data_IF_364706750992
#
_entry.id   IF_364706750992
#
_cell.length_a   1.000
_cell.length_b   1.000
_cell.length_c   1.000
_cell.angle_alpha   90.00
_cell.angle_beta   90.00
_cell.angle_gamma   90.00
#
_symmetry.space_group_name_H-M   'P 1'
#
loop_
_entity.id
_entity.type
_entity.pdbx_description
1 polymer ?
#
# COMPACT_ATOMS: atom_id res chain seq x y z
N UNK A 1 20.26 -20.30 63.38
CA UNK A 1 20.74 -19.22 62.20
C UNK A 1 21.67 -19.47 61.26
N UNK A 2 21.24 -20.25 60.01
CA UNK A 2 22.09 -20.55 59.04
C UNK A 2 21.72 -19.83 57.66
N UNK A 3 22.51 -18.82 57.19
CA UNK A 3 21.69 -17.73 56.33
C UNK A 3 22.20 -19.09 54.56
N UNK A 4 20.89 -19.08 54.49
CA UNK A 4 21.12 -20.23 52.94
C UNK A 4 21.30 -19.24 51.56
N UNK A 5 22.81 -19.46 51.57
CA UNK A 5 23.21 -18.76 49.97
C UNK A 5 22.79 -19.41 48.75
N UNK A 6 21.41 -18.32 48.14
CA UNK A 6 21.52 -19.12 46.89
C UNK A 6 22.70 -19.02 45.83
N UNK A 7 22.44 -20.14 45.23
CA UNK A 7 23.26 -20.13 43.88
C UNK A 7 22.77 -19.47 42.02
N UNK A 8 21.99 -19.47 42.31
CA UNK A 8 20.94 -18.45 41.37
C UNK A 8 21.30 -17.45 41.44
N UNK A 9 22.16 -16.32 41.96
CA UNK A 9 22.43 -15.23 42.35
C UNK A 9 23.46 -14.95 41.36
N UNK A 10 24.29 -15.88 41.08
CA UNK A 10 25.80 -15.78 40.42
C UNK A 10 25.10 -15.84 38.94
N UNK A 11 23.89 -15.93 38.18
CA UNK A 11 23.86 -16.52 36.94
C UNK A 11 23.17 -15.18 36.54
N UNK A 12 22.57 -15.12 37.30
CA UNK A 12 21.99 -13.48 36.87
C UNK A 12 22.52 -12.25 36.75
N UNK A 13 23.90 -12.52 37.34
CA UNK A 13 24.79 -11.17 36.97
C UNK A 13 25.66 -11.82 36.13
N UNK A 14 25.83 -12.80 35.10
CA UNK A 14 26.86 -13.27 33.89
C UNK A 14 25.58 -12.66 32.65
N UNK A 15 24.50 -13.38 32.97
CA UNK A 15 23.52 -13.19 31.89
C UNK A 15 22.92 -11.51 31.60
N UNK A 16 23.09 -10.79 32.45
CA UNK A 16 22.80 -9.30 32.13
C UNK A 16 24.01 -8.26 31.45
N UNK A 17 25.32 -8.70 31.56
CA UNK A 17 26.13 -8.32 30.76
C UNK A 17 26.42 -8.85 29.12
N UNK A 18 25.62 -9.52 28.75
CA UNK A 18 25.63 -9.34 27.23
C UNK A 18 24.51 -9.34 26.32
N UNK A 19 23.64 -8.49 27.00
CA UNK A 19 22.53 -7.86 26.56
C UNK A 19 22.56 -6.83 26.24
N UNK A 20 23.67 -5.58 26.88
CA UNK A 20 23.23 -4.78 26.18
C UNK A 20 24.71 -4.03 25.45
N UNK A 21 24.50 -5.16 24.12
CA UNK A 21 24.54 -3.69 22.99
C UNK A 21 23.41 -4.18 21.98
N UNK A 22 22.67 -3.04 22.58
CA UNK A 22 21.55 -2.47 21.85
C UNK A 22 22.07 -1.67 20.47
N UNK A 23 21.86 -2.36 19.75
CA UNK A 23 22.50 -1.71 18.49
C UNK A 23 21.62 -0.29 18.23
N UNK A 24 22.12 0.98 18.61
CA UNK A 24 21.34 1.99 18.18
C UNK A 24 20.77 1.92 16.79
N UNK A 25 19.63 2.27 17.00
CA UNK A 25 18.68 2.11 15.81
C UNK A 25 19.48 3.66 14.75
N UNK A 26 19.72 2.60 13.22
CA UNK A 26 20.63 3.75 12.80
C UNK A 26 20.12 4.95 12.38
N UNK A 27 20.67 6.35 12.47
CA UNK A 27 19.87 7.70 12.80
C UNK A 27 19.79 7.67 11.40
N UNK A 28 19.18 8.18 10.91
CA UNK A 28 18.39 8.72 9.41
C UNK A 28 18.87 10.07 9.03
N UNK A 29 19.81 10.82 9.75
CA UNK A 29 20.71 11.86 9.64
C UNK A 29 21.65 11.45 8.74
N UNK A 30 22.33 10.17 8.91
CA UNK A 30 23.51 9.45 8.54
C UNK A 30 23.22 8.97 7.15
N UNK A 31 22.09 9.17 7.05
CA UNK A 31 21.55 8.28 5.26
C UNK A 31 21.81 9.05 4.12
N UNK A 32 21.87 10.51 5.06
CA UNK A 32 21.26 11.63 3.82
C UNK A 32 22.15 11.46 2.69
N UNK A 33 23.58 11.52 3.00
CA UNK A 33 24.89 11.75 2.01
C UNK A 33 24.66 10.51 0.82
N UNK A 34 24.28 9.16 1.13
CA UNK A 34 23.62 7.57 0.17
C UNK A 34 22.84 8.52 -0.53
N UNK A 35 21.58 9.40 -0.41
CA UNK A 35 21.02 9.38 -1.62
C UNK A 35 21.06 11.19 -2.25
N UNK A 36 22.30 11.83 -1.76
CA UNK A 36 22.45 13.12 -2.37
C UNK A 36 22.70 13.23 -4.13
N UNK A 37 23.12 12.15 -4.91
CA UNK A 37 23.73 12.16 -5.87
C UNK A 37 22.35 11.32 -6.75
N UNK A 38 21.71 10.72 -6.02
CA UNK A 38 20.29 9.85 -6.58
C UNK A 38 19.37 10.92 -6.53
N UNK A 39 19.08 12.01 -5.65
CA UNK A 39 18.05 13.00 -5.55
C UNK A 39 18.80 14.25 -6.46
N UNK A 40 19.94 14.47 -6.46
CA UNK A 40 20.20 15.82 -7.58
C UNK A 40 20.02 15.44 -9.20
N UNK A 41 20.32 13.94 -9.31
CA UNK A 41 19.76 13.82 -10.41
C UNK A 41 18.19 13.38 -10.54
N UNK A 42 17.89 13.04 -10.09
CA UNK A 42 16.25 12.92 -10.00
C UNK A 42 14.93 13.55 -9.88
N UNK A 43 15.41 14.50 -9.12
CA UNK A 43 14.41 15.64 -8.43
C UNK A 43 13.58 16.46 -9.22
N UNK A 44 14.29 16.91 -10.78
CA UNK A 44 13.69 18.07 -11.76
C UNK A 44 12.96 17.04 -12.52
N UNK A 45 13.55 16.06 -13.10
CA UNK A 45 13.04 14.89 -14.04
C UNK A 45 11.39 14.49 -13.51
N UNK A 46 10.91 14.49 -14.76
CA UNK A 46 9.28 14.23 -14.32
C UNK A 46 8.97 13.62 -15.58
N UNK A 47 8.18 11.73 -15.40
CA UNK A 47 7.61 11.18 -16.08
C UNK A 47 6.75 11.26 -16.99
N UNK A 48 7.04 11.19 -18.41
CA UNK A 48 5.58 11.16 -19.19
C UNK A 48 4.56 9.97 -19.49
N UNK A 49 5.59 8.73 -19.18
CA UNK A 49 4.97 7.56 -18.75
C UNK A 49 3.82 7.78 -17.48
N UNK A 50 2.28 8.10 -17.63
CA UNK A 50 1.78 7.74 -16.09
C UNK A 50 1.85 7.16 -15.31
N UNK A 51 2.28 5.34 -16.14
CA UNK A 51 1.63 4.37 -15.74
C UNK A 51 3.57 3.41 -15.09
N UNK A 52 4.72 4.34 -15.26
CA UNK A 52 5.69 4.18 -15.38
C UNK A 52 6.14 3.46 -13.81
N UNK A 53 5.19 4.00 -12.43
CA UNK A 53 5.64 3.65 -11.14
C UNK A 53 4.52 2.55 -10.83
N UNK A 54 3.68 1.79 -12.10
CA UNK A 54 2.48 1.19 -11.62
C UNK A 54 2.54 -0.44 -11.77
N UNK A 55 1.93 -1.01 -10.65
CA UNK A 55 2.34 -2.38 -10.79
C UNK A 55 1.62 -3.05 -11.41
N UNK A 56 0.80 -2.93 -12.31
CA UNK A 56 0.13 -3.29 -13.88
C UNK A 56 -0.36 -2.43 -14.39
N UNK A 57 -0.47 -2.35 -15.79
CA UNK A 57 -1.01 -1.20 -16.99
C UNK A 57 -2.00 -1.71 -17.37
N UNK A 58 -2.70 -0.77 -18.13
CA UNK A 58 -4.05 -0.63 -19.28
C UNK A 58 -3.52 -1.99 -19.86
N UNK A 59 -4.50 -2.66 -20.07
CA UNK A 59 -4.50 -4.12 -20.56
C UNK A 59 -3.80 -5.49 -19.89
N UNK A 60 -2.88 -5.38 -18.86
CA UNK A 60 -2.50 -6.51 -17.79
C UNK A 60 -4.26 -6.55 -17.38
N UNK A 61 -4.56 -8.18 -17.48
CA UNK A 61 -5.88 -8.64 -16.20
C UNK A 61 -6.33 -8.27 -15.54
N UNK A 62 -5.21 -7.79 -14.35
CA UNK A 62 -5.67 -7.44 -12.97
C UNK A 62 -5.68 -5.68 -12.88
N UNK A 63 -5.71 -5.21 -13.91
CA UNK A 63 -5.47 -4.02 -14.00
C UNK A 63 -6.53 -3.10 -13.34
N UNK A 64 -8.27 -3.39 -14.25
CA UNK A 64 -8.99 -2.98 -13.93
C UNK A 64 -9.53 -3.03 -12.58
N UNK A 65 -9.30 -4.47 -11.79
CA UNK A 65 -9.27 -5.06 -10.52
C UNK A 65 -8.92 -4.17 -9.55
N UNK A 66 -7.49 -4.04 -9.82
CA UNK A 66 -6.29 -3.14 -8.70
C UNK A 66 -6.82 -1.79 -9.11
N UNK A 67 -7.02 -0.86 -9.79
CA UNK A 67 -7.87 0.28 -9.86
C UNK A 67 -8.90 0.33 -9.19
N UNK A 68 -9.59 -0.26 -9.35
CA UNK A 68 -10.97 -0.11 -8.34
C UNK A 68 -11.07 -0.75 -7.17
N UNK A 69 -10.05 -1.69 -6.66
CA UNK A 69 -9.84 -2.12 -5.26
C UNK A 69 -9.13 -0.91 -4.59
N UNK A 70 -8.06 -0.10 -5.72
CA UNK A 70 -7.82 1.20 -4.77
C UNK A 70 -8.76 2.30 -4.43
N UNK A 71 -9.60 2.43 -5.23
CA UNK A 71 -10.56 3.22 -5.21
C UNK A 71 -12.25 2.88 -4.32
N UNK A 72 -11.80 1.50 -3.71
CA UNK A 72 -12.76 1.00 -2.90
C UNK A 72 -14.40 0.54 -3.30
N UNK A 73 -14.40 0.61 -5.24
CA UNK A 73 -15.46 0.40 -5.64
C UNK A 73 -15.75 -1.19 -5.48
N UNK A 74 -16.23 -1.79 -4.51
CA UNK A 74 -16.33 -3.36 -4.50
C UNK A 74 -17.35 -4.06 -4.92
N UNK A 75 -18.68 -3.44 -5.75
CA UNK A 75 -19.31 -3.99 -6.86
C UNK A 75 -18.28 -4.47 -8.08
N UNK A 76 -17.94 -3.27 -8.84
CA UNK A 76 -17.49 -3.39 -9.77
C UNK A 76 -15.95 -4.50 -9.41
N UNK A 77 -15.18 -4.78 -8.35
CA UNK A 77 -14.73 -5.52 -8.29
C UNK A 77 -14.74 -6.56 -8.29
N UNK A 78 -16.16 -7.11 -7.83
CA UNK A 78 -16.79 -8.41 -7.57
C UNK A 78 -16.76 -9.35 -9.03
N UNK A 79 -17.79 -8.05 -9.96
CA UNK A 79 -17.89 -8.01 -11.66
C UNK A 79 -17.42 -8.16 -12.22
N UNK A 80 -15.77 -7.79 -12.40
CA UNK A 80 -14.82 -8.46 -12.69
C UNK A 80 -13.73 -9.72 -12.20
N UNK A 81 -13.77 -9.79 -11.17
CA UNK A 81 -13.13 -10.65 -10.45
C UNK A 81 -13.88 -11.54 -10.48
N UNK A 82 -14.97 -12.57 -10.61
CA UNK A 82 -15.73 -13.36 -10.58
C UNK A 82 -15.06 -14.13 -11.85
N UNK A 83 -15.24 -14.20 -13.13
CA UNK A 83 -14.87 -14.79 -13.97
C UNK A 83 -13.78 -15.19 -14.16
N UNK A 84 -12.70 -14.61 -13.50
CA UNK A 84 -11.11 -14.68 -13.78
C UNK A 84 -11.27 -15.92 -12.66
N UNK A 85 -11.87 -15.88 -11.62
CA UNK A 85 -12.17 -17.14 -10.43
C UNK A 85 -12.39 -18.11 -10.98
N UNK A 86 -13.62 -17.99 -11.93
CA UNK A 86 -14.30 -19.45 -12.35
C UNK A 86 -13.55 -19.80 -13.64
N UNK A 87 -12.93 -18.77 -14.45
CA UNK A 87 -11.68 -19.81 -15.10
C UNK A 87 -10.34 -20.19 -14.59
N UNK A 88 -10.61 -20.16 -13.32
CA UNK A 88 -9.58 -20.61 -12.13
C UNK A 88 -8.13 -19.99 -12.64
N UNK A 89 -8.15 -18.72 -12.96
CA UNK A 89 -6.71 -17.77 -12.88
C UNK A 89 -6.38 -17.97 -11.44
N UNK A 90 -5.33 -18.45 -10.88
CA UNK A 90 -4.32 -18.49 -9.91
C UNK A 90 -4.28 -17.03 -8.86
N UNK A 91 -4.20 -16.29 -9.29
CA UNK A 91 -4.01 -15.08 -9.11
C UNK A 91 -5.26 -14.27 -8.79
N UNK A 92 -6.38 -14.71 -10.04
CA UNK A 92 -7.38 -13.75 -9.03
C UNK A 92 -8.26 -14.71 -7.86
N UNK A 93 -7.59 -15.91 -7.57
CA UNK A 93 -8.09 -16.71 -6.36
C UNK A 93 -7.69 -16.22 -5.37
N UNK A 94 -6.64 -15.79 -5.31
CA UNK A 94 -5.57 -14.94 -4.50
C UNK A 94 -5.93 -13.73 -3.88
N UNK A 95 -6.27 -12.74 -4.88
CA UNK A 95 -7.32 -11.60 -4.78
C UNK A 95 -8.41 -11.78 -4.18
N UNK A 96 -9.51 -12.49 -4.58
CA UNK A 96 -10.68 -13.12 -4.29
C UNK A 96 -10.45 -13.93 -2.72
N UNK A 97 -9.54 -14.66 -2.46
CA UNK A 97 -9.46 -15.02 -0.81
C UNK A 97 -9.15 -13.89 -0.17
N UNK A 98 -8.44 -13.03 -0.54
CA UNK A 98 -7.70 -12.03 0.61
C UNK A 98 -8.90 -10.70 0.94
N UNK A 99 -10.04 -10.75 -0.22
CA UNK A 99 -10.65 -9.97 -0.26
C UNK A 99 -12.06 -10.11 1.05
N UNK A 100 -12.35 -11.09 0.41
CA UNK A 100 -13.23 -12.53 1.43
C UNK A 100 -12.58 -13.09 2.68
N UNK A 101 -11.69 -12.50 3.01
CA UNK A 101 -11.21 -13.56 4.46
C UNK A 101 -11.68 -13.35 5.71
N UNK A 102 -12.50 -12.01 5.98
CA UNK A 102 -12.96 -11.92 6.79
C UNK A 102 -14.39 -12.43 7.06
N UNK A 103 -14.94 -12.43 6.08
CA UNK A 103 -16.58 -13.22 6.37
C UNK A 103 -16.16 -14.74 6.73
N UNK A 104 -16.57 -15.11 7.53
CA UNK A 104 -16.95 -16.79 7.88
C UNK A 104 -16.89 -17.76 7.58
N UNK A 105 -18.35 -16.97 6.75
CA UNK A 105 -19.16 -18.11 5.83
C UNK A 105 -18.00 -18.25 4.10
N UNK A 106 -17.20 -17.85 3.75
CA UNK A 106 -16.40 -17.79 3.29
C UNK A 106 -15.46 -18.80 3.12
N UNK A 107 -14.92 -18.91 5.02
CA UNK A 107 -13.61 -19.46 4.67
C UNK A 107 -13.25 -20.61 3.95
N UNK A 108 -14.06 -21.71 4.13
CA UNK A 108 -14.08 -22.94 3.85
C UNK A 108 -13.90 -22.82 1.99
N UNK A 109 -14.50 -21.81 1.57
CA UNK A 109 -14.23 -21.82 -0.36
C UNK A 109 -12.41 -20.75 -0.26
N UNK A 110 -12.48 -19.87 0.43
CA UNK A 110 -11.29 -19.25 0.52
C UNK A 110 -10.41 -20.02 0.42
N UNK A 111 -10.23 -20.98 1.73
CA UNK A 111 -9.18 -22.10 1.88
C UNK A 111 -8.92 -23.13 0.33
N UNK A 112 -10.03 -23.42 -0.23
CA UNK A 112 -10.21 -24.61 -1.11
C UNK A 112 -9.38 -23.74 -2.44
N UNK A 113 -9.91 -22.63 -2.32
CA UNK A 113 -9.39 -21.06 -4.03
C UNK A 113 -7.60 -21.20 -3.37
N UNK A 114 -7.24 -20.78 -2.08
CA UNK A 114 -5.88 -20.81 -1.62
C UNK A 114 -5.43 -22.15 -1.93
N UNK A 115 -5.99 -23.29 -1.65
CA UNK A 115 -5.28 -24.95 -2.03
C UNK A 115 -5.27 -25.19 -3.62
N UNK A 116 -6.39 -24.53 -4.22
CA UNK A 116 -6.17 -24.65 -5.41
C UNK A 116 -5.14 -23.99 -6.33
N UNK A 117 -5.08 -22.75 -5.94
CA UNK A 117 -3.78 -21.73 -6.10
C UNK A 117 -2.80 -22.04 -5.98
N UNK A 118 -2.04 -22.45 -4.93
CA UNK A 118 -0.62 -23.11 -4.61
C UNK A 118 -0.86 -24.37 -5.42
N UNK A 119 -1.73 -25.26 -5.54
CA UNK A 119 -1.31 -26.24 -6.35
C UNK A 119 -1.35 -26.41 -8.07
N UNK A 120 -1.66 -24.77 -8.70
CA UNK A 120 -1.09 -24.02 -9.66
C UNK A 120 0.60 -23.64 -9.49
N UNK A 121 1.24 -24.01 -8.46
CA UNK A 121 2.65 -23.54 -8.11
C UNK A 121 2.47 -21.90 -7.88
N UNK A 122 1.70 -20.76 -7.36
CA UNK A 122 1.36 -19.66 -6.85
C UNK A 122 1.92 -19.54 -5.43
N UNK A 123 2.97 -18.92 -5.52
CA UNK A 123 4.17 -18.31 -4.52
C UNK A 123 3.09 -17.18 -3.53
N UNK A 124 2.42 -16.59 -3.33
CA UNK A 124 1.49 -15.82 -3.07
C UNK A 124 0.17 -16.86 -2.36
N UNK A 125 -0.19 -17.70 -2.76
CA UNK A 125 -1.03 -18.48 -2.20
C UNK A 125 -0.35 -19.25 -0.89
N UNK A 126 1.08 -19.94 -1.46
CA UNK A 126 1.17 -20.32 -0.59
C UNK A 126 1.75 -19.30 1.12
N UNK A 127 2.27 -18.44 0.61
CA UNK A 127 2.75 -16.95 1.52
C UNK A 127 1.05 -16.81 2.46
N UNK A 128 0.26 -16.87 1.92
CA UNK A 128 -1.20 -16.77 2.71
C UNK A 128 -1.54 -18.04 3.94
N UNK A 129 -0.66 -19.40 3.04
CA UNK A 129 -1.07 -20.39 4.51
C UNK A 129 0.11 -20.45 5.03
N UNK A 130 1.19 -19.63 4.96
CA UNK A 130 1.84 -19.70 6.08
C UNK A 130 1.69 -19.04 7.02
N UNK A 131 2.55 -19.73 8.14
CA UNK A 131 2.65 -18.84 9.99
C UNK A 131 2.74 -17.41 9.98
N UNK A 132 3.66 -17.02 8.81
CA UNK A 132 3.73 -15.63 8.86
C UNK A 132 2.85 -14.44 8.15
N UNK A 133 1.81 -15.06 7.80
CA UNK A 133 0.60 -14.13 6.84
C UNK A 133 -0.38 -14.21 7.83
N UNK A 134 -0.37 -12.67 7.95
CA UNK A 134 -1.75 -12.15 8.62
C UNK A 134 -2.89 -13.05 8.56
N UNK A 135 -3.10 -13.02 7.12
CA UNK A 135 -4.41 -13.75 6.64
C UNK A 135 -4.71 -15.12 7.68
N UNK A 136 -3.61 -16.03 7.33
CA UNK A 136 -3.30 -17.55 7.83
C UNK A 136 -3.68 -17.40 9.56
N UNK A 137 -2.74 -16.52 10.59
CA UNK A 137 -2.36 -16.06 11.48
C UNK A 137 -4.38 -15.86 12.54
N UNK A 138 -4.67 -14.59 11.54
CA UNK A 138 -6.12 -13.70 12.02
C UNK A 138 -7.21 -14.63 11.36
N UNK A 139 -7.32 -15.26 10.57
CA UNK A 139 -8.71 -15.64 9.56
C UNK A 139 -8.99 -17.15 9.78
N UNK A 140 -7.67 -17.82 9.12
CA UNK A 140 -7.46 -18.99 9.18
C UNK A 140 -7.16 -20.32 10.21
N UNK A 141 -6.64 -19.78 10.67
CA UNK A 141 -6.09 -20.74 12.17
C UNK A 141 -6.92 -21.40 12.91
N UNK A 142 -8.25 -21.24 12.68
CA UNK A 142 -9.59 -22.01 13.81
C UNK A 142 -10.41 -22.87 12.29
N UNK A 143 -9.71 -22.77 11.15
CA UNK A 143 -10.75 -23.33 9.82
C UNK A 143 -9.54 -24.35 9.85
N UNK A 144 -10.65 -25.41 9.06
CA UNK A 144 -10.27 -27.18 8.48
C UNK A 144 -10.88 -27.27 7.20
N UNK A 145 -9.84 -27.83 6.70
CA UNK A 145 -10.10 -28.88 5.28
C UNK A 145 -10.88 -29.37 5.12
N UNK A 146 -11.62 -29.96 4.69
CA UNK A 146 -12.63 -30.93 4.73
C UNK A 146 -11.53 -32.14 4.38
N UNK A 147 -11.44 -33.62 4.72
CA UNK A 147 -11.01 -34.41 4.60
C UNK A 147 -11.28 -34.40 2.68
N UNK A 148 -12.38 -34.72 2.19
CA UNK A 148 -12.91 -35.11 1.23
C UNK A 148 -11.78 -34.31 0.50
N UNK A 149 -11.65 -32.79 0.41
CA UNK A 149 -11.13 -31.62 0.05
C UNK A 149 -10.11 -32.37 -0.43
N UNK A 150 -9.17 -32.39 0.87
CA UNK A 150 -7.84 -32.49 1.05
C UNK A 150 -7.34 -33.73 0.03
N UNK A 151 -8.61 -34.71 0.00
CA UNK A 151 -7.90 -36.10 -0.73
C UNK A 151 -8.34 -35.49 -2.38
N UNK A 152 -9.33 -34.64 -2.72
CA UNK A 152 -9.53 -34.51 -4.29
C UNK A 152 -8.22 -33.25 -4.49
N UNK A 153 -7.53 -32.83 -4.06
CA UNK A 153 -6.87 -31.95 -4.25
C UNK A 153 -5.13 -32.43 -4.21
N UNK A 154 -5.38 -33.64 -3.60
CA UNK A 154 -4.15 -34.86 -3.86
C UNK A 154 -2.84 -34.46 -2.75
N UNK A 155 -3.92 -33.41 -1.43
CA UNK A 155 -2.93 -32.93 -0.04
C UNK A 155 -2.94 -34.41 0.81
N UNK A 156 -2.35 -35.14 0.66
CA UNK A 156 -1.83 -36.13 1.61
C UNK A 156 -2.66 -35.43 3.61
N UNK A 157 -3.92 -36.37 4.10
CA UNK A 157 -4.07 -35.81 4.95
C UNK A 157 -3.26 -35.82 5.96
N UNK A 158 -2.75 -34.41 6.25
CA UNK A 158 -1.89 -34.10 7.69
C UNK A 158 -2.87 -34.10 9.12
N UNK A 159 -2.92 -35.08 9.39
CA UNK A 159 -3.63 -35.05 10.91
C UNK A 159 -4.12 -33.92 11.41
N UNK A 160 -5.31 -34.00 11.47
CA UNK A 160 -6.16 -32.58 11.81
C UNK A 160 -5.04 -31.65 11.97
N UNK A 161 -4.45 -30.90 11.04
CA UNK A 161 -3.16 -30.01 10.98
C UNK A 161 -3.49 -28.82 10.34
N UNK A 162 -3.00 -27.69 11.18
CA UNK A 162 -3.07 -26.63 10.96
C UNK A 162 -2.96 -26.29 9.77
N UNK A 163 -3.83 -25.32 9.00
CA UNK A 163 -4.18 -24.93 7.35
C UNK A 163 -2.67 -23.97 7.54
N UNK A 164 -1.96 -23.52 8.53
CA UNK A 164 -1.02 -22.49 8.67
C UNK A 164 0.56 -23.76 8.83
N UNK A 165 0.73 -23.31 7.97
CA UNK A 165 2.47 -23.63 8.47
C UNK A 165 4.12 -22.97 7.85
N UNK A 166 4.78 -23.52 8.06
CA UNK A 166 6.08 -22.54 8.23
C UNK A 166 6.51 -23.43 6.66
N UNK A 167 6.39 -24.42 6.82
CA UNK A 167 6.53 -24.93 4.96
C UNK A 167 5.66 -23.98 4.05
N UNK A 168 4.73 -23.79 4.41
CA UNK A 168 4.42 -23.09 2.93
C UNK A 168 5.15 -21.90 2.93
N UNK A 169 5.74 -21.16 4.40
CA UNK A 169 6.40 -19.99 4.38
C UNK A 169 7.59 -20.28 3.13
N UNK A 170 8.62 -21.76 3.52
CA UNK A 170 9.53 -21.98 2.64
C UNK A 170 9.46 -22.28 1.24
N UNK A 171 8.33 -23.14 1.02
CA UNK A 171 7.62 -22.80 -0.59
C UNK A 171 7.57 -21.10 -0.91
N UNK A 172 6.55 -19.92 -0.35
CA UNK A 172 6.90 -18.87 -0.87
C UNK A 172 8.04 -18.79 -0.95
N UNK A 173 8.84 -18.91 -0.10
CA UNK A 173 10.22 -18.11 -0.36
C UNK A 173 11.16 -18.72 -1.62
N UNK A 174 10.80 -19.96 -1.82
CA UNK A 174 11.66 -20.09 -3.20
C UNK A 174 10.98 -19.54 -4.59
N UNK A 175 9.98 -19.88 -4.35
CA UNK A 175 8.67 -18.91 -5.13
C UNK A 175 9.05 -17.60 -5.78
N UNK A 176 9.30 -16.78 -4.53
CA UNK A 176 9.40 -15.48 -4.91
C UNK A 176 11.07 -15.12 -5.30
N UNK A 177 11.79 -15.96 -4.74
CA UNK A 177 13.46 -16.17 -5.17
C UNK A 177 13.07 -16.66 -6.98
N UNK A 178 12.54 -17.04 -7.32
CA UNK A 178 12.61 -17.38 -8.92
C UNK A 178 11.82 -16.30 -9.69
N UNK A 179 10.76 -15.59 -9.13
CA UNK A 179 10.09 -14.19 -9.55
C UNK A 179 11.07 -13.44 -9.78
N UNK A 180 11.92 -13.19 -8.28
CA UNK A 180 13.08 -11.80 -8.09
C UNK A 180 14.02 -12.19 -9.21
N UNK A 181 14.94 -13.27 -9.35
CA UNK A 181 15.67 -14.04 -10.72
C UNK A 181 14.78 -13.57 -11.89
N UNK A 182 13.76 -13.39 -12.19
CA UNK A 182 13.01 -12.96 -13.72
C UNK A 182 12.95 -11.56 -13.69
N UNK A 183 13.22 -11.00 -12.22
CA UNK A 183 13.17 -9.38 -12.52
C UNK A 183 11.71 -8.54 -11.82
N UNK A 184 11.32 -9.54 -11.15
CA UNK A 184 9.60 -8.93 -10.25
C UNK A 184 10.14 -8.44 -8.92
N UNK A 185 10.27 -7.11 -8.88
CA UNK A 185 11.06 -5.89 -8.19
C UNK A 185 9.90 -6.24 -6.47
N UNK A 186 8.91 -6.57 -6.81
CA UNK A 186 7.99 -7.16 -5.44
C UNK A 186 8.35 -8.19 -4.51
N UNK A 187 8.92 -9.28 -6.05
CA UNK A 187 9.01 -10.18 -5.25
C UNK A 187 10.84 -10.25 -4.36
N UNK A 188 11.61 -9.35 -5.07
CA UNK A 188 13.08 -8.68 -4.89
C UNK A 188 12.94 -7.90 -3.19
N UNK A 189 11.42 -6.99 -3.24
CA UNK A 189 11.56 -6.45 -2.17
C UNK A 189 11.00 -7.31 -0.96
N UNK A 190 10.04 -8.23 -1.13
CA UNK A 190 9.53 -9.12 -0.14
C UNK A 190 10.48 -9.70 0.35
N UNK A 191 11.60 -10.29 -0.27
CA UNK A 191 12.99 -10.75 -0.09
C UNK A 191 13.82 -10.05 0.81
N UNK A 192 13.82 -9.18 0.32
CA UNK A 192 15.01 -7.68 1.29
C UNK A 192 14.66 -7.65 2.79
N UNK A 193 13.25 -7.49 2.68
CA UNK A 193 12.70 -7.47 3.76
C UNK A 193 12.60 -8.52 4.70
N UNK A 194 13.05 -10.09 4.42
CA UNK A 194 13.37 -11.29 5.10
C UNK A 194 14.93 -11.11 6.14
N UNK A 195 15.74 -10.40 5.27
CA UNK A 195 16.79 -10.04 5.54
C UNK A 195 17.02 -9.16 6.68
N UNK A 196 16.47 -8.49 6.86
CA UNK A 196 16.19 -7.45 8.14
C UNK A 196 17.53 -6.62 8.49
N UNK A 197 17.77 -6.21 7.41
CA UNK A 197 19.06 -5.23 6.85
C UNK A 197 19.13 -4.10 7.40
N UNK A 198 17.62 -3.35 7.44
CA UNK A 198 17.55 -1.74 8.38
C UNK A 198 17.50 -1.85 9.91
N UNK A 199 17.94 -2.91 10.42
CA UNK A 199 18.02 -3.42 11.67
C UNK A 199 19.14 -2.90 12.22
N UNK A 200 20.18 -3.06 11.24
CA UNK A 200 21.41 -3.58 11.61
C UNK A 200 22.57 -2.05 11.12
N UNK A 201 23.22 -1.67 12.01
CA UNK A 201 24.28 -0.50 11.34
C UNK A 201 25.40 -1.27 10.29
N UNK A 202 25.42 -2.27 10.25
CA UNK A 202 26.96 -3.11 9.20
C UNK A 202 25.61 -3.67 8.14
N UNK A 203 25.01 -3.38 7.91
CA UNK A 203 24.20 -3.76 6.84
C UNK A 203 22.98 -2.48 6.21
N UNK A 204 24.14 -1.35 6.97
CA UNK A 204 22.59 -0.26 6.54
C UNK A 204 22.80 0.54 5.38
N UNK A 205 24.45 0.69 5.04
CA UNK A 205 24.86 0.46 3.56
C UNK A 205 23.72 0.20 2.17
N UNK A 206 24.14 -1.07 2.58
CA UNK A 206 23.50 -2.46 1.42
C UNK A 206 21.95 -2.21 1.55
N UNK A 207 21.09 -1.92 2.44
CA UNK A 207 19.96 -1.70 2.57
C UNK A 207 19.56 -0.09 1.81
N UNK A 208 20.03 0.51 2.36
CA UNK A 208 20.06 1.97 1.74
C UNK A 208 20.31 1.73 -0.11
N UNK A 209 21.03 1.43 -0.25
CA UNK A 209 21.39 1.39 -2.09
C UNK A 209 20.52 0.36 -2.84
N UNK A 210 19.98 -0.48 -1.65
CA UNK A 210 18.63 -1.48 -2.45
C UNK A 210 17.45 0.13 -3.09
N UNK A 211 17.19 0.33 -1.68
CA UNK A 211 16.35 1.43 -2.12
C UNK A 211 16.77 2.49 -3.19
N UNK A 212 17.78 2.70 -3.40
CA UNK A 212 18.33 3.57 -4.14
C UNK A 212 17.97 2.87 -5.95
N UNK A 213 18.17 1.33 -5.45
CA UNK A 213 18.55 0.56 -6.56
C UNK A 213 16.74 -0.05 -7.22
N UNK A 214 15.56 0.29 -5.82
CA UNK A 214 14.35 -0.07 -6.50
C UNK A 214 13.26 1.11 -7.07
N UNK A 215 14.02 2.48 -6.34
CA UNK A 215 13.84 3.78 -6.43
C UNK A 215 14.39 4.20 -8.03
N UNK A 216 15.12 3.81 -8.52
CA UNK A 216 15.60 3.63 -10.07
C UNK A 216 15.01 3.15 -10.81
N UNK A 217 14.49 1.78 -10.47
CA UNK A 217 13.78 1.33 -11.57
C UNK A 217 11.94 1.65 -10.87
N UNK A 218 11.91 2.69 -10.34
CA UNK A 218 10.24 3.19 -10.50
C UNK A 218 10.01 2.45 -9.46
N UNK A 219 10.10 1.48 -8.77
CA UNK A 219 9.45 0.42 -7.87
C UNK A 219 9.35 1.97 -6.29
N UNK A 220 8.66 2.34 -5.77
CA UNK A 220 8.76 2.90 -5.06
C UNK A 220 8.39 2.81 -3.31
N UNK A 221 7.74 1.62 -3.55
CA UNK A 221 7.15 1.08 -1.95
C UNK A 221 8.65 1.13 -0.61
N UNK A 222 9.94 0.46 -0.95
CA UNK A 222 10.59 0.24 -0.54
C UNK A 222 11.14 1.76 0.36
N UNK A 223 10.86 2.78 -0.45
CA UNK A 223 11.60 4.09 -0.22
C UNK A 223 10.25 4.83 0.49
N UNK A 224 8.92 4.50 0.08
CA UNK A 224 7.80 5.18 1.11
C UNK A 224 7.87 4.73 2.26
N UNK A 225 8.21 3.12 2.56
CA UNK A 225 8.40 2.15 3.91
C UNK A 225 9.58 3.30 4.60
N UNK A 226 10.82 3.49 4.03
CA UNK A 226 11.97 4.17 4.73
C UNK A 226 11.62 5.23 5.32
N UNK A 227 10.54 6.16 4.36
CA UNK A 227 10.32 7.96 4.30
C UNK A 227 9.39 7.55 5.79
N UNK A 228 8.74 6.57 5.70
CA UNK A 228 7.45 5.98 7.19
C UNK A 228 8.17 6.24 8.50
N UNK A 229 9.64 5.74 8.14
CA UNK A 229 10.57 5.98 9.23
C UNK A 229 11.08 7.26 10.21
N UNK A 230 11.13 8.91 8.67
CA UNK A 230 11.34 9.76 9.10
C UNK A 230 10.27 10.45 9.57
N UNK A 231 8.95 10.79 8.24
CA UNK A 231 8.05 11.44 8.66
C UNK A 231 7.11 10.84 9.41
N UNK A 232 6.89 11.39 10.34
CA UNK A 232 5.63 10.71 11.98
C UNK A 232 4.61 11.87 12.04
N UNK A 233 2.89 11.61 12.00
CA UNK A 233 2.59 12.02 12.45
C UNK A 233 2.17 12.85 13.62
N UNK A 234 2.41 14.04 14.15
CA UNK A 234 3.44 14.69 15.61
C UNK A 234 1.13 14.22 16.27
N UNK A 235 1.08 14.18 17.58
CA UNK A 235 0.19 14.38 18.20
C UNK A 235 0.21 15.24 19.15
N UNK A 236 -0.96 16.46 19.30
CA UNK A 236 -2.11 16.58 18.07
C UNK A 236 -2.74 16.48 16.92
N UNK A 237 -1.67 17.33 16.27
CA UNK A 237 -1.89 18.30 14.86
C UNK A 237 -2.15 17.38 13.94
N UNK A 238 -1.85 16.22 14.14
CA UNK A 238 -1.58 15.19 12.90
C UNK A 238 -0.98 15.70 11.54
N UNK A 239 0.09 16.70 12.29
CA UNK A 239 1.23 17.46 10.86
C UNK A 239 1.79 16.21 10.89
N UNK A 240 2.17 16.26 9.56
CA UNK A 240 3.90 15.42 9.44
C UNK A 240 4.76 15.90 9.67
N UNK A 241 5.51 15.50 10.62
CA UNK A 241 7.35 15.75 10.91
C UNK A 241 7.93 15.27 11.56
N UNK A 242 9.42 15.08 11.07
CA UNK A 242 10.55 14.72 11.42
C UNK A 242 11.19 15.31 13.03
N UNK A 243 12.33 14.40 13.07
CA UNK A 243 13.31 15.15 14.83
C UNK A 243 13.76 16.17 14.42
N UNK A 244 13.90 16.65 13.02
CA UNK A 244 14.46 18.01 12.76
C UNK A 244 13.92 18.42 11.15
N UNK A 245 14.15 19.91 10.98
CA UNK A 245 14.13 20.65 9.42
C UNK A 245 14.58 19.78 8.57
N UNK A 246 15.73 19.33 8.48
CA UNK A 246 16.84 18.84 7.79
C UNK A 246 16.22 17.56 6.85
N UNK A 247 15.76 16.53 8.62
CA UNK A 247 15.02 15.47 7.85
C UNK A 247 13.80 15.32 7.39
N UNK A 248 13.16 16.28 7.51
CA UNK A 248 12.43 16.70 6.86
C UNK A 248 12.33 17.31 5.44
N UNK A 249 13.12 18.33 5.25
CA UNK A 249 13.06 18.44 3.54
C UNK A 249 13.83 17.69 2.78
N UNK A 250 15.15 16.28 3.63
CA UNK A 250 15.95 15.20 3.09
C UNK A 250 14.37 14.31 2.99
N UNK A 251 12.99 14.05 3.31
CA UNK A 251 12.15 13.32 3.12
C UNK A 251 11.58 14.09 2.33
N UNK A 252 10.75 15.20 2.45
CA UNK A 252 10.53 15.80 1.12
C UNK A 252 11.22 15.83 -0.42
N UNK A 253 12.69 15.65 -0.67
CA UNK A 253 13.22 15.90 -1.94
C UNK A 253 12.87 14.14 -2.46
N UNK A 254 12.92 12.98 -1.45
CA UNK A 254 13.13 11.62 -2.00
C UNK A 254 11.41 11.68 -2.32
N UNK A 255 10.31 12.26 -1.84
CA UNK A 255 8.98 11.71 -2.03
C UNK A 255 8.76 12.50 -3.30
N UNK A 256 9.49 13.98 -3.55
CA UNK A 256 9.22 14.97 -4.76
C UNK A 256 9.88 13.17 -5.70
N UNK A 257 11.14 13.14 -5.98
CA UNK A 257 11.38 12.05 -6.78
C UNK A 257 10.48 10.73 -6.98
N UNK A 258 9.67 10.66 -6.00
CA UNK A 258 8.85 9.51 -6.53
C UNK A 258 7.27 10.28 -7.09
N UNK A 259 6.78 11.36 -6.21
CA UNK A 259 5.96 12.19 -7.27
C UNK A 259 6.16 12.42 -8.39
N UNK A 260 7.26 13.01 -8.84
CA UNK A 260 7.62 13.25 -10.64
C UNK A 260 7.38 12.32 -11.26
N UNK A 261 7.91 10.85 -10.79
CA UNK A 261 7.45 9.62 -11.12
C UNK A 261 5.90 8.47 -11.25
N UNK A 262 5.10 9.70 -11.54
CA UNK A 262 3.60 8.83 -11.14
C UNK A 262 3.06 8.69 -9.83
N UNK A 263 4.13 8.54 -9.05
CA UNK A 263 3.57 7.35 -8.05
C UNK A 263 2.84 8.42 -6.47
N UNK A 264 0.96 8.20 -7.08
CA UNK A 264 0.38 8.69 -5.92
C UNK A 264 0.50 8.75 -4.87
N UNK A 265 1.09 7.11 -4.07
CA UNK A 265 1.67 7.54 -2.60
C UNK A 265 2.07 8.46 -2.24
N UNK A 266 3.67 9.23 -3.12
CA UNK A 266 4.26 10.29 -2.59
C UNK A 266 3.10 11.45 -2.86
N UNK A 267 3.07 11.31 -4.11
CA UNK A 267 1.66 13.21 -4.28
C UNK A 267 1.22 13.15 -3.24
N UNK A 268 0.33 12.25 -2.46
CA UNK A 268 -0.82 12.36 -1.39
C UNK A 268 -0.09 12.79 0.03
N UNK A 269 1.20 12.18 0.16
CA UNK A 269 2.02 12.20 1.15
C UNK A 269 2.70 13.41 0.93
N UNK A 270 3.04 14.31 0.41
CA UNK A 270 3.46 15.80 0.09
C UNK A 270 2.12 16.95 0.20
N UNK A 271 0.92 16.87 -0.23
CA UNK A 271 -0.27 17.05 -0.17
C UNK A 271 -0.32 17.19 1.44
N UNK A 272 -0.50 16.09 2.07
CA UNK A 272 -0.71 16.02 3.75
C UNK A 272 0.59 16.48 4.35
N UNK A 273 1.52 16.79 3.65
CA UNK A 273 2.50 17.81 4.81
C UNK A 273 2.32 18.95 4.41
N UNK A 274 2.12 19.18 3.92
CA UNK A 274 1.96 20.48 3.51
C UNK A 274 0.48 21.13 3.48
N UNK A 275 -0.63 20.40 4.10
CA UNK A 275 -1.70 21.07 4.73
C UNK A 275 -1.96 22.18 5.48
N UNK A 276 -0.81 23.10 5.68
CA UNK A 276 -0.92 24.44 6.51
C UNK A 276 -0.58 25.75 5.31
N UNK A 277 0.34 24.98 4.61
CA UNK A 277 0.80 26.14 3.55
C UNK A 277 0.49 25.58 2.17
N UNK A 278 -0.32 24.92 1.92
CA UNK A 278 -0.88 24.78 0.05
C UNK A 278 -1.61 25.56 -0.26
N UNK A 279 -1.45 25.82 -1.61
CA UNK A 279 -2.37 26.34 -2.00
C UNK A 279 -3.60 25.96 -2.61
N UNK A 280 -5.10 26.49 -3.04
CA UNK A 280 -5.83 25.38 -3.50
C UNK A 280 -5.69 25.59 -5.54
N UNK A 281 -4.72 26.29 -5.51
CA UNK A 281 -4.61 25.53 -7.55
C UNK A 281 -3.11 25.29 -7.04
N UNK A 282 -2.32 24.85 -6.13
CA UNK A 282 -1.19 23.73 -6.07
C UNK A 282 -1.39 22.70 -7.40
N UNK A 283 -0.41 22.84 -8.10
CA UNK A 283 -0.49 21.41 -9.13
C UNK A 283 -0.08 19.82 -8.58
N UNK A 284 -0.21 20.02 -7.41
CA UNK A 284 -0.11 18.77 -6.86
C UNK A 284 -1.30 18.16 -6.87
N UNK A 285 -2.24 18.51 -6.73
CA UNK A 285 -3.86 18.26 -6.29
C UNK A 285 -4.17 17.89 -8.03
N UNK A 286 -4.01 18.67 -9.09
CA UNK A 286 -4.44 18.34 -10.31
C UNK A 286 -3.24 16.84 -11.09
N UNK A 287 -2.27 16.86 -10.53
CA UNK A 287 -1.44 15.38 -10.75
C UNK A 287 -2.28 14.67 -9.93
N UNK A 288 -2.24 14.36 -8.92
CA UNK A 288 -2.86 13.29 -8.49
C UNK A 288 -4.43 12.70 -8.78
N UNK A 289 -5.14 14.32 -9.69
CA UNK A 289 -6.33 13.52 -10.03
C UNK A 289 -6.08 12.77 -11.18
N UNK A 290 -5.20 13.70 -11.89
CA UNK A 290 -4.94 12.85 -13.54
C UNK A 290 -4.58 11.54 -12.92
N UNK A 291 -3.45 11.05 -12.19
CA UNK A 291 -3.20 9.36 -11.92
C UNK A 291 -4.63 8.89 -11.46
N UNK A 292 -5.98 9.33 -11.12
CA UNK A 292 -6.73 8.89 -10.55
C UNK A 292 -6.64 8.39 -8.65
N UNK A 293 -5.77 9.42 -8.09
CA UNK A 293 -6.14 10.05 -6.87
C UNK A 293 -7.39 10.58 -6.39
N UNK A 294 -8.22 9.63 -5.62
CA UNK A 294 -9.82 10.48 -5.14
C UNK A 294 -9.37 10.85 -3.99
N UNK A 295 -8.34 10.56 -3.37
CA UNK A 295 -7.61 11.33 -2.31
C UNK A 295 -7.10 12.69 -1.98
N UNK A 296 -6.34 13.07 -3.24
CA UNK A 296 -6.12 14.13 -3.87
C UNK A 296 -7.39 15.24 -4.08
N UNK A 297 -8.43 15.02 -4.25
CA UNK A 297 -9.91 15.37 -4.47
C UNK A 297 -10.49 15.65 -3.37
N UNK A 298 -10.14 14.66 -2.08
CA UNK A 298 -10.79 14.62 -0.40
C UNK A 298 -9.79 15.35 0.43
N UNK A 299 -8.50 15.96 -0.22
CA UNK A 299 -7.77 16.41 0.59
C UNK A 299 -8.01 18.62 0.02
N UNK A 300 -8.35 17.99 -1.32
CA UNK A 300 -8.82 19.56 -1.88
C UNK A 300 -10.08 20.02 -1.05
N UNK A 301 -11.12 19.08 -1.09
CA UNK A 301 -12.54 19.58 -0.67
C UNK A 301 -12.34 19.68 1.11
N UNK A 302 -11.43 19.25 1.60
CA UNK A 302 -11.37 19.40 2.74
C UNK A 302 -11.14 20.30 3.00
N UNK A 303 -9.67 20.62 2.93
CA UNK A 303 -8.80 22.17 3.04
C UNK A 303 -9.40 23.28 2.22
N UNK A 304 -10.54 23.33 1.62
CA UNK A 304 -10.55 24.83 0.87
C UNK A 304 -12.79 24.71 0.25
N UNK A 305 -13.01 23.71 0.82
CA UNK A 305 -14.70 23.58 0.64
C UNK A 305 -15.23 23.63 2.51
N UNK A 306 -14.39 23.83 2.87
CA UNK A 306 -14.90 23.55 4.62
C UNK A 306 -14.21 24.46 5.46
N UNK A 307 -15.04 25.32 6.16
CA UNK A 307 -15.17 26.41 7.19
C UNK A 307 -14.27 26.21 8.40
N UNK A 308 -13.97 25.03 8.35
CA UNK A 308 -12.96 24.78 9.43
C UNK A 308 -11.13 24.70 8.84
N UNK A 309 -11.16 24.94 7.61
CA UNK A 309 -10.00 25.38 7.36
C UNK A 309 -9.85 26.74 6.53
N UNK A 310 -9.94 26.84 5.19
CA UNK A 310 -9.84 28.09 3.95
C UNK A 310 -11.20 28.26 3.66
N UNK A 311 -11.94 27.15 3.52
CA UNK A 311 -13.68 27.84 3.04
C UNK A 311 -13.44 28.92 1.71
N UNK A 312 -12.86 28.88 0.44
CA UNK A 312 -11.96 29.45 -0.51
C UNK A 312 -12.77 28.33 -1.95
N UNK A 313 -13.60 27.45 -2.28
CA UNK A 313 -13.77 26.89 -3.06
C UNK A 313 -15.25 27.94 -3.07
N UNK A 314 -15.25 27.74 -4.75
CA UNK A 314 -16.68 28.55 -5.20
C UNK A 314 -18.04 26.85 -4.94
N UNK A 315 -19.03 27.38 -5.11
CA UNK A 315 -19.86 26.47 -4.99
C UNK A 315 -19.73 25.81 -6.78
N UNK A 316 -19.42 26.11 -7.72
CA UNK A 316 -19.18 25.78 -8.50
C UNK A 316 -18.03 24.39 -8.48
N UNK A 317 -16.71 24.96 -8.05
CA UNK A 317 -15.45 23.95 -7.79
C UNK A 317 -16.22 22.53 -6.79
N UNK A 318 -16.87 22.80 -6.18
CA UNK A 318 -17.38 22.31 -5.01
C UNK A 318 -18.28 21.11 -5.97
N UNK A 319 -19.11 21.49 -6.48
CA UNK A 319 -19.99 20.63 -7.68
C UNK A 319 -19.46 19.83 -8.31
N UNK A 320 -18.36 20.47 -8.81
CA UNK A 320 -17.53 19.89 -9.74
C UNK A 320 -16.34 19.08 -9.27
N UNK A 321 -16.01 19.23 -8.43
CA UNK A 321 -15.13 18.06 -7.36
C UNK A 321 -15.52 16.72 -6.93
N UNK A 322 -17.06 17.15 -6.36
CA UNK A 322 -17.97 15.96 -5.79
C UNK A 322 -18.27 15.10 -6.98
N UNK A 323 -18.71 15.74 -8.25
CA UNK A 323 -18.63 14.86 -9.27
C UNK A 323 -17.33 13.88 -10.20
N UNK A 324 -16.64 14.55 -9.94
CA UNK A 324 -15.64 13.89 -10.35
C UNK A 324 -15.11 13.08 -9.62
N UNK A 325 -15.19 13.07 -8.05
CA UNK A 325 -14.94 11.72 -7.18
C UNK A 325 -15.86 10.91 -7.11
N UNK A 326 -17.37 11.48 -7.69
CA UNK A 326 -18.05 10.10 -7.08
C UNK A 326 -17.88 9.01 -8.62
N UNK A 327 -17.36 9.86 -9.67
CA UNK A 327 -17.25 9.05 -11.16
C UNK A 327 -15.86 8.62 -10.90
N UNK A 328 -14.78 8.62 -10.44
CA UNK A 328 -13.79 8.02 -9.31
C UNK A 328 -13.87 6.67 -8.86
N UNK A 329 -14.91 6.98 -7.63
CA UNK A 329 -14.80 5.99 -7.38
C UNK A 329 -15.94 5.07 -6.87
N UNK A 330 -17.24 5.62 -7.96
CA UNK A 330 -18.60 4.95 -7.44
C UNK A 330 -19.44 5.33 -6.54
N UNK A 331 -18.83 6.05 -5.47
CA UNK A 331 -19.20 6.40 -4.33
C UNK A 331 -19.81 8.02 -4.32
N UNK A 332 -21.17 7.93 -3.53
CA UNK A 332 -21.82 9.01 -3.02
C UNK A 332 -21.93 10.09 -1.86
N UNK A 333 -20.73 10.45 -1.48
CA UNK A 333 -19.59 10.66 -0.60
C UNK A 333 -20.38 12.25 -0.65
N UNK A 334 -20.35 12.98 -1.59
CA UNK A 334 -20.38 14.35 -1.48
C UNK A 334 -21.83 14.22 -2.48
N UNK A 335 -22.77 13.39 -2.05
CA UNK A 335 -24.57 13.47 -2.94
C UNK A 335 -24.84 14.91 -2.55
N UNK A 336 -24.55 15.05 -1.37
CA UNK A 336 -25.10 16.17 -0.43
C UNK A 336 -24.93 17.59 -1.66
N UNK A 337 -23.66 17.80 -1.54
CA UNK A 337 -22.70 18.88 -2.85
C UNK A 337 -23.64 18.92 -4.06
N UNK A 338 -23.60 17.41 -4.69
CA UNK A 338 -24.38 17.57 -6.05
C UNK A 338 -25.87 17.71 -6.25
N UNK A 339 -26.74 17.50 -5.05
CA UNK A 339 -27.86 17.27 -5.05
C UNK A 339 -28.46 18.58 -4.36
N UNK A 340 -27.46 19.66 -3.69
CA UNK A 340 -27.98 21.09 -3.48
C UNK A 340 -28.78 22.04 -4.16
N UNK A 341 -30.10 21.80 -4.06
CA UNK A 341 -31.15 22.76 -4.77
C UNK A 341 -30.53 24.29 -4.51
N UNK A 342 -30.52 24.64 -3.25
CA UNK A 342 -29.99 25.68 -2.68
C UNK A 342 -28.38 26.08 -3.26
N UNK A 343 -27.49 25.81 -3.76
CA UNK A 343 -26.28 25.60 -3.68
C UNK A 343 -25.85 27.18 -4.99
N UNK A 344 -27.43 27.63 -5.41
CA UNK A 344 -26.93 29.13 -6.17
C UNK A 344 -26.56 28.74 -7.64
N UNK A 345 -26.26 27.32 -8.25
CA UNK A 345 -25.84 27.30 -9.40
C UNK A 345 -27.03 26.44 -10.12
N UNK A 346 -27.58 27.51 -11.17
CA UNK A 346 -28.23 27.13 -13.03
C UNK A 346 -28.52 25.76 -13.07
N UNK A 347 -29.38 25.20 -13.38
CA UNK A 347 -29.16 23.92 -14.33
C UNK A 347 -28.65 23.94 -15.80
N UNK A 348 -28.41 25.10 -16.01
CA UNK A 348 -27.24 24.71 -17.46
C UNK A 348 -26.09 25.00 -16.97
N UNK A 349 -25.49 25.54 -15.96
CA UNK A 349 -23.98 25.81 -15.25
C UNK A 349 -23.82 24.16 -14.73
N UNK A 350 -24.94 23.58 -13.87
CA UNK A 350 -24.75 22.26 -13.37
C UNK A 350 -24.32 21.15 -14.77
N UNK A 351 -25.33 21.38 -15.85
CA UNK A 351 -25.07 20.63 -17.03
C UNK A 351 -23.09 20.78 -17.59
N UNK A 352 -22.79 21.92 -17.72
CA UNK A 352 -21.74 22.70 -18.32
C UNK A 352 -20.58 21.58 -17.27
N UNK A 353 -20.90 21.64 -15.56
CA UNK A 353 -20.08 21.32 -15.26
C UNK A 353 -19.56 19.91 -15.36
N UNK A 354 -20.87 19.06 -15.11
CA UNK A 354 -20.71 17.40 -15.44
C UNK A 354 -20.12 17.46 -16.90
N UNK A 355 -20.49 17.83 -18.05
CA UNK A 355 -19.31 17.82 -19.36
C UNK A 355 -18.21 18.00 -19.20
N UNK A 356 -17.85 19.07 -18.27
CA UNK A 356 -16.58 19.23 -17.85
C UNK A 356 -15.83 18.13 -17.17
N UNK A 357 -16.40 17.83 -16.11
CA UNK A 357 -15.86 16.50 -15.34
C UNK A 357 -16.26 14.93 -16.08
N UNK A 358 -16.64 14.61 -17.14
CA UNK A 358 -17.20 13.53 -17.31
C UNK A 358 -15.62 13.55 -18.61
N UNK A 359 -15.18 14.95 -19.05
CA UNK A 359 -14.51 15.11 -20.08
C UNK A 359 -12.99 14.98 -19.51
N UNK A 360 -13.33 15.34 -18.19
CA UNK A 360 -11.66 15.22 -17.04
C UNK A 360 -11.47 13.70 -16.87
N UNK A 361 -12.67 13.14 -16.46
CA UNK A 361 -12.90 11.71 -16.24
C UNK A 361 -12.09 10.70 -17.41
N UNK A 362 -12.61 11.22 -18.74
CA UNK A 362 -11.82 10.44 -19.88
C UNK A 362 -10.11 10.16 -19.88
N UNK A 363 -9.76 11.99 -19.40
CA UNK A 363 -8.37 11.85 -19.75
C UNK A 363 -7.80 11.28 -18.06
N UNK A 364 -7.91 10.86 -17.13
CA UNK A 364 -7.55 10.11 -16.22
C UNK A 364 -6.63 9.28 -16.50
N UNK A 365 -5.51 8.83 -15.90
CA UNK A 365 -4.92 7.48 -16.59
C UNK A 365 -4.11 6.82 -15.14
N UNK A 366 -5.06 6.58 -14.42
CA UNK A 366 -5.31 5.09 -13.09
C UNK A 366 -3.51 4.78 -12.85
N UNK A 367 -3.22 5.08 -11.99
CA UNK A 367 -1.47 4.36 -11.27
C UNK A 367 -1.94 3.63 -10.37
N UNK A 368 -1.68 2.27 -10.52
CA UNK A 368 -1.58 1.22 -9.66
C UNK A 368 -0.55 0.90 -8.53
N UNK A 369 -0.54 1.38 -7.41
CA UNK A 369 0.30 1.03 -6.24
C UNK A 369 0.68 -0.07 -5.44
N UNK A 370 -0.83 -0.64 -5.26
CA UNK A 370 -1.31 -1.98 -4.78
C UNK A 370 -0.58 -3.04 -5.64
N UNK A 371 -0.19 -3.93 -4.44
CA UNK A 371 0.16 -5.61 -5.37
C UNK A 371 0.02 -6.79 -4.37
N UNK A 372 0.64 -7.85 -4.62
CA UNK A 372 0.44 -8.87 -3.59
C UNK A 372 1.24 -8.93 -2.66
N UNK A 373 1.84 -7.65 -2.01
CA UNK A 373 2.60 -8.12 -1.00
C UNK A 373 1.96 -6.51 0.19
N UNK A 374 1.17 -5.80 -0.71
CA UNK A 374 0.50 -4.54 0.18
C UNK A 374 -0.62 -5.25 1.15
N UNK A 375 -0.95 -4.72 2.45
CA UNK A 375 -1.45 -5.34 3.39
C UNK A 375 -3.12 -4.75 3.31
N UNK A 376 -4.22 -5.41 3.48
CA UNK A 376 -5.19 -5.26 3.25
C UNK A 376 -6.36 -3.57 3.46
N UNK A 377 -5.22 -3.57 4.83
CA UNK A 377 -6.10 -2.51 5.10
C UNK A 377 -5.32 -1.31 4.71
N UNK A 378 -4.63 -1.14 3.69
CA UNK A 378 -3.69 -0.09 2.77
C UNK A 378 -4.06 -0.27 1.69
N UNK A 379 -4.80 -1.28 0.89
CA UNK A 379 -5.62 -1.38 -0.60
C UNK A 379 -6.13 -0.02 -0.61
N UNK A 380 -7.36 0.74 -0.14
CA UNK A 380 -8.43 1.88 -0.40
C UNK A 380 -7.25 3.12 -0.20
N UNK A 381 -7.31 3.86 -1.17
CA UNK A 381 -6.21 4.75 -0.73
C UNK A 381 -6.90 5.77 0.77
N UNK A 382 -6.24 6.57 1.28
CA UNK A 382 -6.35 7.10 2.55
C UNK A 382 -6.22 8.40 2.83
#
# INVERSE_FOLDING_TARGET
MTFYRNPWARWAALGCLLMLITACKPNPQNDIPYFQAFIQENNHRIADDPYISSTVRPGDKMYEILVNIQRGNWPLVEELLIPLVESEDPEAMVWYARIHINNINKRRDILLMLNQSLAKGNPHAYFRLSSKAFECLYYLKSSTLSSDVAESLGIESVNGGRNCSDEYFNLAIKGFEQLAEQGDLRAQYFLLQQKQWDQSTKTREQYLNELIRFAKAHYYQPLMDYIDTILTKETPSSQLKSKNKELEDFAIKLLTVAANNNYIPAVTKIIEYKIRSIDKDDVLFDHGINLGSHVSITWKMLFFANDRYQNVLTEEEKYYYALLHNMITGNDRYSNIINNENSGISIKEKNELKLKAIDKYKTITPMVYIDGFTHRMNWVEK
#
